data_IF_632353387473
#
_entry.id   IF_632353387473
#
_cell.length_a   1.000
_cell.length_b   1.000
_cell.length_c   1.000
_cell.angle_alpha   90.00
_cell.angle_beta   90.00
_cell.angle_gamma   90.00
#
_symmetry.space_group_name_H-M   'P 1'
#
loop_
_entity.id
_entity.type
_entity.pdbx_description
1 polymer ?
#
# COMPACT_ATOMS: atom_id res chain seq x y z
N UNK A 1 -5.78 -29.33 -8.12
CA UNK A 1 -5.05 -28.22 -7.80
C UNK A 1 -5.14 -28.27 -6.33
N UNK A 2 -3.91 -28.51 -5.53
CA UNK A 2 -4.11 -28.88 -4.33
C UNK A 2 -3.62 -27.22 -3.29
N UNK A 3 -4.81 -26.65 -3.00
CA UNK A 3 -4.52 -25.64 -2.32
C UNK A 3 -3.33 -26.19 -1.05
N UNK A 4 -2.27 -25.50 -1.33
CA UNK A 4 -1.31 -25.16 -0.47
C UNK A 4 -1.74 -23.94 0.69
N UNK A 5 -1.83 -24.35 1.63
CA UNK A 5 -2.77 -24.03 2.68
C UNK A 5 -1.20 -23.14 3.45
N UNK A 6 -1.17 -21.75 3.51
CA UNK A 6 -0.55 -20.62 4.26
C UNK A 6 -0.47 -20.74 5.84
N UNK A 7 0.06 -22.39 6.54
CA UNK A 7 -0.66 -22.80 7.55
C UNK A 7 0.94 -22.63 8.40
N UNK A 8 1.96 -21.21 7.98
CA UNK A 8 3.03 -21.48 8.71
C UNK A 8 3.60 -20.40 8.98
N UNK A 9 3.04 -18.46 9.00
CA UNK A 9 3.15 -17.62 9.36
C UNK A 9 2.14 -16.94 10.15
N UNK A 10 2.44 -17.93 11.75
CA UNK A 10 1.99 -16.82 12.89
C UNK A 10 2.40 -15.62 13.13
N UNK A 11 1.69 -14.54 12.58
CA UNK A 11 2.30 -13.19 12.87
C UNK A 11 1.46 -12.79 14.37
N UNK A 12 2.19 -12.90 14.93
CA UNK A 12 2.21 -12.22 16.03
C UNK A 12 2.62 -10.59 16.41
N UNK A 13 1.70 -10.37 15.24
CA UNK A 13 1.55 -8.56 15.32
C UNK A 13 1.37 -7.63 16.68
N UNK A 14 2.45 -7.85 17.38
CA UNK A 14 3.13 -6.97 18.33
C UNK A 14 3.17 -5.51 17.66
N UNK A 15 1.93 -5.00 17.85
CA UNK A 15 1.84 -2.90 17.10
C UNK A 15 2.72 -2.62 18.18
N UNK A 16 3.63 -2.34 17.85
CA UNK A 16 5.47 -1.10 18.79
C UNK A 16 5.00 -0.21 17.40
N UNK A 17 4.12 0.98 18.28
CA UNK A 17 4.45 2.21 17.60
C UNK A 17 5.82 2.96 17.89
N UNK A 18 6.57 2.74 16.70
CA UNK A 18 7.79 3.14 16.94
C UNK A 18 7.80 4.30 16.38
N UNK A 19 7.56 5.70 16.23
CA UNK A 19 7.55 6.88 15.89
C UNK A 19 8.42 7.06 15.08
N UNK A 20 8.98 6.33 13.93
CA UNK A 20 9.97 6.95 13.38
C UNK A 20 9.48 8.64 12.34
N UNK A 21 10.02 9.53 12.68
CA UNK A 21 10.27 10.46 12.79
C UNK A 21 11.22 10.82 11.30
N UNK A 22 10.41 11.01 9.97
CA UNK A 22 11.03 11.40 8.65
C UNK A 22 11.50 12.53 9.03
N UNK A 23 13.13 12.89 9.07
CA UNK A 23 13.38 14.05 9.19
C UNK A 23 13.66 14.88 7.72
N UNK A 24 13.33 16.00 7.66
CA UNK A 24 12.89 16.85 6.41
C UNK A 24 13.83 16.74 6.03
N UNK A 25 14.19 16.68 4.48
CA UNK A 25 14.76 17.20 3.38
C UNK A 25 13.92 17.49 2.81
N UNK A 26 13.76 18.40 2.31
CA UNK A 26 13.40 19.18 1.05
C UNK A 26 13.74 18.84 -0.31
N UNK A 27 12.53 17.31 -0.63
CA UNK A 27 12.70 16.46 -1.82
C UNK A 27 11.64 15.74 -1.43
N UNK A 28 10.78 15.14 -2.55
CA UNK A 28 9.84 13.74 -2.61
C UNK A 28 10.27 13.11 -1.32
N UNK A 29 9.37 12.67 -0.51
CA UNK A 29 9.33 12.17 0.17
C UNK A 29 9.80 10.52 -0.12
N UNK A 30 11.37 9.96 0.28
CA UNK A 30 11.47 8.09 -0.25
C UNK A 30 10.98 7.77 0.65
N UNK A 31 9.98 7.48 0.28
CA UNK A 31 9.20 5.69 0.89
C UNK A 31 10.88 5.17 1.29
N UNK A 32 10.21 5.17 2.73
CA UNK A 32 11.40 3.69 3.39
C UNK A 32 10.92 2.16 3.24
N UNK A 33 9.28 2.14 3.48
CA UNK A 33 9.16 0.84 3.52
C UNK A 33 9.59 0.05 4.74
N UNK A 34 9.89 0.68 5.42
CA UNK A 34 10.04 0.15 7.39
C UNK A 34 8.90 -0.47 7.76
N UNK A 35 7.87 -0.40 7.53
CA UNK A 35 6.40 -0.69 8.08
C UNK A 35 5.51 -1.30 6.90
N UNK A 36 4.49 -1.92 7.31
CA UNK A 36 3.45 -2.51 6.43
C UNK A 36 2.72 -1.44 5.87
N UNK A 37 2.75 -1.12 4.77
CA UNK A 37 2.20 -0.31 4.02
C UNK A 37 1.92 0.15 2.60
N UNK A 38 0.72 1.11 2.61
CA UNK A 38 0.76 1.09 0.87
C UNK A 38 1.30 2.26 0.81
N UNK A 39 1.93 2.21 -1.04
CA UNK A 39 2.41 3.43 -1.43
C UNK A 39 1.90 4.19 -2.57
N UNK A 40 1.48 5.36 -2.85
CA UNK A 40 0.76 6.01 -3.96
C UNK A 40 1.57 6.67 -4.22
N UNK A 41 2.29 6.94 -5.54
CA UNK A 41 2.90 7.60 -6.01
C UNK A 41 1.95 9.11 -6.82
N UNK A 42 2.62 9.58 -7.37
CA UNK A 42 2.54 10.97 -8.07
C UNK A 42 1.65 10.58 -9.52
N UNK A 43 2.16 9.18 -10.47
CA UNK A 43 1.37 8.90 -11.00
C UNK A 43 0.28 7.66 -11.09
N UNK A 44 -0.32 7.74 -9.46
CA UNK A 44 -1.25 7.04 -8.92
C UNK A 44 -0.65 5.51 -9.32
N UNK A 45 0.40 4.97 -9.48
CA UNK A 45 0.83 4.21 -9.05
C UNK A 45 1.01 3.41 -7.92
N UNK A 46 0.75 2.39 -7.27
CA UNK A 46 0.97 1.51 -5.96
C UNK A 46 1.92 0.66 -6.21
N UNK A 47 2.55 0.60 -4.60
CA UNK A 47 3.14 -0.22 -4.29
C UNK A 47 2.66 -0.78 -3.16
N UNK A 48 2.96 -1.96 -2.48
CA UNK A 48 3.34 -2.21 -0.91
C UNK A 48 4.43 -2.66 -0.55
N UNK A 49 4.58 -2.25 0.97
CA UNK A 49 5.31 -3.04 1.59
C UNK A 49 4.62 -3.78 2.95
N UNK A 50 5.00 -5.34 2.91
CA UNK A 50 5.21 -6.21 3.87
C UNK A 50 6.18 -6.48 4.73
N UNK A 51 6.10 -6.12 5.98
CA UNK A 51 7.61 -6.34 6.96
C UNK A 51 6.53 -7.01 8.15
N UNK A 52 8.06 -8.12 8.17
CA UNK A 52 7.65 -9.33 9.28
C UNK A 52 8.79 -9.70 9.76
N UNK A 53 8.74 -9.79 11.12
CA UNK A 53 9.76 -10.89 11.85
C UNK A 53 9.43 -12.09 12.07
N UNK A 54 10.21 -12.78 11.52
CA UNK A 54 10.42 -14.43 11.77
C UNK A 54 10.30 -14.92 12.91
N UNK A 55 9.40 -15.94 13.67
CA UNK A 55 8.75 -16.01 14.65
C UNK A 55 9.90 -16.78 15.63
N UNK A 56 10.86 -17.51 14.95
CA UNK A 56 11.93 -18.85 15.23
C UNK A 56 13.05 -18.36 14.33
N UNK A 57 14.05 -18.16 15.57
CA UNK A 57 15.53 -18.03 14.39
C UNK A 57 15.96 -19.73 14.23
N UNK A 58 15.33 -20.60 13.97
CA UNK A 58 15.26 -21.83 13.32
C UNK A 58 14.93 -22.06 11.91
N UNK A 59 14.52 -21.26 11.31
CA UNK A 59 13.62 -21.18 10.41
C UNK A 59 14.38 -19.91 9.52
N UNK A 60 15.44 -20.32 9.53
CA UNK A 60 16.32 -19.75 8.38
C UNK A 60 16.08 -19.20 6.91
N UNK A 61 15.17 -18.49 6.77
CA UNK A 61 14.91 -18.53 5.06
C UNK A 61 16.30 -17.58 4.85
N UNK A 62 17.20 -17.80 3.34
CA UNK A 62 17.72 -16.67 3.15
C UNK A 62 17.21 -15.58 2.41
N UNK A 63 17.53 -14.53 2.22
CA UNK A 63 17.00 -14.20 1.24
C UNK A 63 16.57 -14.30 -0.04
N UNK A 64 17.76 -15.21 -0.70
CA UNK A 64 16.98 -16.02 -2.00
C UNK A 64 15.96 -16.44 -1.75
N UNK A 65 15.95 -17.46 -0.81
CA UNK A 65 14.52 -18.46 -0.82
C UNK A 65 13.45 -17.64 -0.30
N UNK A 66 13.39 -16.70 0.43
CA UNK A 66 12.05 -15.37 0.58
C UNK A 66 11.83 -15.22 -0.52
N UNK A 67 12.80 -14.59 -1.66
CA UNK A 67 12.44 -14.12 -2.80
C UNK A 67 11.67 -15.36 -3.87
N UNK A 68 11.59 -16.61 -3.70
CA UNK A 68 11.86 -17.34 -4.69
C UNK A 68 10.24 -17.88 -4.11
N UNK A 69 9.97 -18.06 -2.42
CA UNK A 69 8.58 -17.76 -1.94
C UNK A 69 8.04 -16.75 -2.36
N UNK A 70 8.14 -15.72 -2.65
CA UNK A 70 7.33 -14.32 -2.58
C UNK A 70 7.29 -14.16 -4.71
N UNK A 71 8.11 -15.04 -4.75
CA UNK A 71 8.21 -15.25 -6.32
C UNK A 71 6.89 -16.37 -6.97
N UNK A 72 6.94 -16.94 -6.94
CA UNK A 72 5.94 -18.25 -6.55
C UNK A 72 4.47 -17.65 -6.42
N UNK A 73 4.30 -17.00 -5.31
CA UNK A 73 2.80 -16.79 -4.93
C UNK A 73 2.42 -15.45 -5.98
N UNK A 74 3.72 -14.64 -6.51
CA UNK A 74 3.51 -13.32 -7.79
C UNK A 74 2.99 -14.44 -9.47
N UNK A 75 3.90 -15.34 -9.35
CA UNK A 75 3.65 -16.26 -10.98
C UNK A 75 2.69 -16.69 -11.15
N UNK A 76 2.19 -17.38 -9.49
CA UNK A 76 0.77 -18.18 -9.48
C UNK A 76 -0.31 -16.98 -9.83
N UNK A 77 -0.57 -15.59 -9.03
CA UNK A 77 -1.52 -14.73 -9.29
C UNK A 77 -1.62 -13.94 -10.67
N UNK A 78 -0.01 -13.87 -11.02
CA UNK A 78 -0.50 -13.21 -12.60
C UNK A 78 -0.66 -13.84 -13.50
N UNK A 79 -0.65 -15.50 -13.51
CA UNK A 79 -1.02 -16.66 -14.75
C UNK A 79 -2.49 -16.41 -14.54
N UNK A 80 -2.93 -16.32 -13.18
CA UNK A 80 -4.52 -16.22 -12.55
C UNK A 80 -5.51 -15.15 -13.65
N UNK A 81 -4.40 -14.17 -13.44
CA UNK A 81 -5.02 -12.99 -14.04
C UNK A 81 -4.32 -12.43 -15.74
N UNK A 82 -4.17 -13.73 -16.23
CA UNK A 82 -4.03 -14.20 -17.80
C UNK A 82 -2.76 -13.21 -18.05
N UNK A 83 -1.95 -12.87 -17.10
CA UNK A 83 -0.38 -12.62 -17.64
C UNK A 83 0.89 -13.63 -17.89
N UNK A 84 2.14 -13.40 -17.97
CA UNK A 84 2.85 -14.23 -17.78
C UNK A 84 3.36 -15.05 -16.67
N UNK A 85 4.07 -16.22 -16.66
CA UNK A 85 4.40 -16.43 -15.05
C UNK A 85 6.20 -15.87 -15.14
N UNK A 86 5.89 -14.37 -14.59
CA UNK A 86 6.94 -14.10 -14.10
C UNK A 86 7.00 -13.31 -12.75
N UNK A 87 7.41 -12.76 -12.46
CA UNK A 87 7.94 -12.06 -10.92
C UNK A 87 8.18 -10.93 -10.49
N UNK A 88 9.13 -10.41 -11.77
CA UNK A 88 9.92 -8.91 -11.92
C UNK A 88 9.22 -8.20 -13.40
N UNK A 89 9.22 -7.24 -13.20
CA UNK A 89 8.51 -6.25 -14.62
C UNK A 89 9.98 -6.47 -15.07
N UNK A 90 10.12 -6.86 -16.42
CA UNK A 90 11.25 -6.62 -17.59
C UNK A 90 10.51 -5.21 -18.46
N UNK A 91 11.82 -4.34 -18.45
CA UNK A 91 11.81 -2.76 -19.47
C UNK A 91 11.81 -3.55 -20.92
N UNK A 92 10.78 -3.03 -21.24
CA UNK A 92 10.01 -3.05 -22.75
C UNK A 92 8.99 -3.90 -23.03
N UNK A 93 8.26 -4.37 -21.59
CA UNK A 93 7.23 -5.68 -22.02
C UNK A 93 6.41 -4.88 -21.09
N UNK A 94 4.94 -5.33 -21.25
CA UNK A 94 3.65 -4.77 -20.40
C UNK A 94 4.28 -5.12 -19.13
N UNK A 95 3.39 -4.33 -17.88
CA UNK A 95 3.35 -4.20 -16.85
C UNK A 95 2.84 -5.53 -16.28
N UNK A 96 3.33 -6.39 -15.21
CA UNK A 96 2.44 -7.57 -14.32
C UNK A 96 1.77 -7.16 -13.58
N UNK A 97 0.54 -7.95 -13.85
CA UNK A 97 -0.70 -7.76 -12.17
C UNK A 97 0.24 -6.87 -10.89
N UNK A 98 1.22 -7.92 -10.62
CA UNK A 98 2.11 -7.79 -9.26
C UNK A 98 3.55 -8.03 -10.05
N UNK A 99 4.27 -7.48 -9.15
CA UNK A 99 5.71 -7.72 -9.31
C UNK A 99 6.63 -7.43 -8.00
N UNK A 100 7.42 -8.57 -8.00
CA UNK A 100 8.51 -8.12 -6.66
C UNK A 100 9.30 -7.06 -7.10
N UNK A 101 9.49 -5.98 -6.39
CA UNK A 101 10.62 -4.51 -6.55
C UNK A 101 11.56 -5.22 -5.90
N UNK A 102 11.38 -5.38 -4.16
CA UNK A 102 12.63 -5.33 -3.55
C UNK A 102 12.04 -6.67 -2.22
N UNK A 103 13.27 -7.12 -2.13
CA UNK A 103 13.18 -8.07 -1.14
C UNK A 103 14.83 -8.08 -0.48
N UNK A 104 14.56 -8.12 0.58
CA UNK A 104 15.35 -8.18 1.69
C UNK A 104 15.53 -8.95 3.26
N UNK A 105 16.06 -9.36 3.98
CA UNK A 105 16.27 -9.99 5.18
C UNK A 105 17.60 -9.70 6.15
N UNK A 106 17.19 -8.90 7.18
CA UNK A 106 18.09 -8.33 7.75
C UNK A 106 17.79 -8.40 9.49
N UNK A 107 18.21 -9.79 9.80
CA UNK A 107 18.58 -10.53 11.30
C UNK A 107 17.28 -11.53 10.78
N UNK A 108 16.21 -10.84 11.63
CA UNK A 108 14.91 -12.18 11.43
C UNK A 108 13.86 -11.17 10.88
N UNK A 109 14.24 -10.14 10.96
CA UNK A 109 13.11 -9.09 9.95
C UNK A 109 13.11 -8.94 8.26
N UNK A 110 12.10 -9.93 7.77
CA UNK A 110 12.06 -9.65 6.42
C UNK A 110 10.90 -8.06 5.68
N UNK A 111 11.69 -8.02 4.29
CA UNK A 111 11.11 -7.18 3.70
C UNK A 111 10.59 -7.73 2.40
N UNK A 112 9.39 -7.49 1.91
CA UNK A 112 8.66 -7.62 0.49
C UNK A 112 8.33 -6.22 0.59
N UNK A 113 8.45 -5.65 -0.86
CA UNK A 113 8.02 -4.86 -1.41
C UNK A 113 7.42 -5.10 -3.36
N UNK A 114 5.82 -4.87 -3.50
CA UNK A 114 5.45 -5.36 -4.72
C UNK A 114 5.05 -3.85 -5.11
N UNK A 115 4.92 -4.07 -6.50
CA UNK A 115 4.48 -3.07 -7.81
C UNK A 115 3.35 -3.37 -8.15
N UNK A 116 2.21 -2.80 -8.53
CA UNK A 116 0.81 -3.43 -8.85
C UNK A 116 0.73 -2.57 -10.20
N UNK A 117 -0.15 -3.28 -11.34
CA UNK A 117 -0.32 -3.04 -12.52
C UNK A 117 -1.81 -2.37 -12.16
N UNK A 118 -2.18 -1.94 -11.24
CA UNK A 118 -3.47 -1.76 -10.79
C UNK A 118 -3.75 -1.49 -9.39
N UNK A 119 -4.88 -0.77 -8.78
CA UNK A 119 -4.95 -0.88 -7.01
C UNK A 119 -5.65 -2.07 -7.01
N UNK A 120 -7.16 -2.80 -8.12
CA UNK A 120 -7.56 -3.82 -7.86
C UNK A 120 -6.64 -5.37 -7.79
N UNK A 121 -5.17 -5.28 -8.55
CA UNK A 121 -4.23 -6.15 -8.39
C UNK A 121 -3.83 -5.98 -6.66
N UNK A 122 -3.23 -4.72 -6.39
CA UNK A 122 -3.45 -5.00 -4.87
C UNK A 122 -4.51 -5.59 -4.38
N UNK A 123 -5.97 -5.18 -4.37
CA UNK A 123 -6.83 -5.90 -3.33
C UNK A 123 -6.74 -7.45 -3.90
N UNK A 124 -6.79 -7.91 -4.96
CA UNK A 124 -6.89 -9.25 -5.28
C UNK A 124 -5.68 -10.05 -4.97
N UNK A 125 -4.68 -9.58 -4.74
CA UNK A 125 -3.07 -10.17 -4.23
C UNK A 125 -3.14 -10.31 -2.48
N UNK A 126 -3.47 -9.07 -1.95
CA UNK A 126 -3.80 -9.49 -0.73
C UNK A 126 -4.89 -10.98 -0.34
N UNK A 127 -6.02 -10.33 -1.24
CA UNK A 127 -6.76 -11.52 -0.76
C UNK A 127 -6.74 -12.80 -1.02
N UNK A 128 -5.52 -13.08 -2.15
CA UNK A 128 -5.35 -14.59 -2.43
C UNK A 128 -4.21 -14.84 -1.67
N UNK A 129 -3.07 -14.21 -1.06
CA UNK A 129 -2.74 -14.78 -0.48
C UNK A 129 -2.91 -14.47 1.12
N UNK A 130 -3.71 -14.25 1.32
CA UNK A 130 -4.54 -14.14 2.85
C UNK A 130 -3.34 -13.20 3.61
N UNK A 131 -3.18 -11.74 3.23
CA UNK A 131 -2.23 -10.75 3.83
C UNK A 131 -3.26 -10.30 4.67
N UNK A 132 -2.82 -10.44 6.15
CA UNK A 132 -2.87 -9.75 7.46
C UNK A 132 -2.18 -8.59 7.82
N UNK A 133 -1.93 -7.94 6.80
CA UNK A 133 -1.01 -6.89 7.21
C UNK A 133 -2.10 -5.63 6.81
N UNK A 134 -3.46 -5.60 6.61
CA UNK A 134 -4.26 -4.22 6.58
C UNK A 134 -5.64 -5.43 6.25
N UNK A 135 -6.48 -4.25 6.45
CA UNK A 135 -8.17 -4.86 6.41
C UNK A 135 -8.11 -4.07 4.83
N UNK A 136 -7.25 -3.54 4.28
CA UNK A 136 -8.41 -3.05 2.85
C UNK A 136 -8.93 -3.96 2.08
N UNK A 137 -10.26 -3.82 1.49
CA UNK A 137 -11.30 -4.70 0.23
C UNK A 137 -11.61 -3.59 -0.52
N UNK A 138 -10.93 -2.56 -0.41
CA UNK A 138 -11.20 -1.81 -1.90
C UNK A 138 -10.33 -0.78 -2.13
N UNK A 139 -9.63 -0.81 -3.05
CA UNK A 139 -8.82 0.30 -3.41
C UNK A 139 -9.11 1.08 -4.63
N UNK A 140 -8.87 2.42 -5.07
CA UNK A 140 -9.42 3.45 -6.09
C UNK A 140 -8.19 4.22 -6.34
N UNK A 141 -7.40 5.09 -7.11
CA UNK A 141 -6.95 6.13 -7.07
C UNK A 141 -7.66 6.63 -8.46
N UNK A 142 -7.24 8.25 -8.56
CA UNK A 142 -8.07 8.92 -9.61
C UNK A 142 -7.37 10.53 -9.82
N UNK A 143 -8.09 11.13 -10.15
CA UNK A 143 -8.17 12.68 -10.02
C UNK A 143 -9.18 12.79 -8.94
N UNK A 144 -9.09 13.81 -7.65
CA UNK A 144 -9.72 14.09 -6.86
C UNK A 144 -10.98 14.53 -7.49
N UNK A 145 -11.77 15.23 -8.57
CA UNK A 145 -12.43 15.42 -9.24
C UNK A 145 -13.39 14.64 -9.39
N UNK A 146 -12.49 13.45 -10.11
CA UNK A 146 -13.70 11.87 -10.41
C UNK A 146 -14.11 11.35 -8.92
N UNK A 147 -13.62 11.24 -8.01
CA UNK A 147 -13.61 11.02 -6.42
C UNK A 147 -14.66 11.43 -6.11
N UNK A 148 -14.56 12.62 -5.70
CA UNK A 148 -15.79 13.67 -5.43
C UNK A 148 -17.07 13.17 -6.07
N UNK A 149 -17.10 12.78 -7.29
CA UNK A 149 -18.12 12.76 -7.93
C UNK A 149 -18.88 10.96 -7.98
N UNK A 150 -17.52 10.39 -7.70
CA UNK A 150 -17.76 8.86 -6.88
C UNK A 150 -18.37 8.70 -6.21
N UNK A 151 -18.83 9.69 -4.82
CA UNK A 151 -19.01 9.87 -3.76
C UNK A 151 -18.55 10.48 -2.64
N UNK A 152 -16.98 11.04 -2.77
CA UNK A 152 -16.18 11.62 -1.78
C UNK A 152 -16.60 13.25 -1.46
N UNK A 153 -18.03 13.77 -2.61
CA UNK A 153 -18.76 14.82 -2.09
C UNK A 153 -19.75 15.15 -0.98
N UNK A 154 -19.87 13.66 -0.60
CA UNK A 154 -20.86 13.76 0.69
C UNK A 154 -20.19 13.53 2.23
N UNK A 155 -18.35 13.50 1.81
CA UNK A 155 -17.58 13.36 2.81
C UNK A 155 -17.12 14.77 3.53
N UNK A 156 -17.26 14.90 4.87
CA UNK A 156 -16.59 16.10 5.63
C UNK A 156 -14.71 15.96 5.48
N UNK A 157 -13.57 16.98 4.86
CA UNK A 157 -12.47 16.99 5.06
C UNK A 157 -11.87 17.61 5.87
N UNK A 158 -10.77 17.14 6.10
CA UNK A 158 -9.79 18.38 7.66
C UNK A 158 -8.53 18.36 6.72
N UNK A 159 -7.92 19.13 6.29
CA UNK A 159 -6.52 19.74 5.94
C UNK A 159 -5.70 19.05 6.82
N UNK A 160 -4.24 18.95 6.57
CA UNK A 160 -3.27 18.94 7.55
C UNK A 160 -2.84 19.41 8.78
N UNK A 161 -3.00 20.65 8.28
CA UNK A 161 -3.11 21.85 9.98
C UNK A 161 -4.62 21.59 10.64
N UNK A 162 -5.17 20.33 10.51
CA UNK A 162 -6.64 20.43 10.81
C UNK A 162 -7.90 21.35 11.00
N UNK A 163 -7.24 22.35 9.46
CA UNK A 163 -8.71 22.86 9.35
C UNK A 163 -9.77 22.11 8.47
N UNK A 164 -10.94 22.24 8.89
CA UNK A 164 -12.08 22.31 7.87
C UNK A 164 -11.90 22.92 6.29
N UNK A 165 -12.11 21.87 5.50
CA UNK A 165 -11.93 21.79 3.98
C UNK A 165 -12.96 21.45 3.17
N UNK A 166 -13.62 22.62 2.23
CA UNK A 166 -14.69 22.12 1.56
C UNK A 166 -14.33 21.42 0.49
N UNK A 167 -15.45 20.29 0.25
CA UNK A 167 -15.47 19.80 -1.27
C UNK A 167 -15.47 19.81 -2.43
N UNK A 168 -15.47 21.41 -2.68
CA UNK A 168 -15.85 22.19 -3.94
C UNK A 168 -14.40 22.56 -4.53
N UNK A 169 -13.35 22.54 -3.13
CA UNK A 169 -11.92 23.08 -2.99
C UNK A 169 -11.08 22.60 -3.22
N UNK A 170 -11.15 21.19 -3.41
CA UNK A 170 -10.72 19.27 -3.21
C UNK A 170 -10.50 19.28 -5.11
N UNK A 171 -11.36 19.94 -5.69
CA UNK A 171 -11.62 19.30 -7.09
C UNK A 171 -10.81 20.35 -7.93
N UNK A 172 -9.66 21.05 -7.60
CA UNK A 172 -8.41 21.53 -8.34
C UNK A 172 -7.80 21.01 -9.41
N UNK A 173 -7.64 21.31 -10.73
CA UNK A 173 -6.52 20.62 -11.47
C UNK A 173 -5.16 20.38 -10.80
N UNK A 174 -4.71 19.09 -11.16
CA UNK A 174 -3.59 18.59 -10.66
C UNK A 174 -3.76 18.13 -8.84
N UNK A 175 -4.73 18.01 -8.63
CA UNK A 175 -5.17 17.06 -7.30
C UNK A 175 -5.77 15.70 -7.64
N UNK A 176 -5.00 15.05 -7.00
CA UNK A 176 -4.97 13.25 -6.67
C UNK A 176 -5.66 12.81 -5.67
N UNK A 177 -6.22 11.48 -6.03
CA UNK A 177 -7.08 11.15 -4.99
C UNK A 177 -6.93 9.62 -4.71
N UNK A 178 -6.82 9.28 -3.78
CA UNK A 178 -7.46 7.67 -3.63
C UNK A 178 -8.46 7.07 -2.65
N UNK A 179 -9.49 6.33 -2.97
CA UNK A 179 -10.28 5.96 -2.11
C UNK A 179 -9.99 4.58 -1.37
N UNK A 180 -9.97 4.59 0.26
CA UNK A 180 -9.65 3.73 0.59
C UNK A 180 -10.50 2.78 1.36
N UNK A 181 -11.14 0.99 1.31
CA UNK A 181 -12.19 0.58 2.43
C UNK A 181 -11.36 0.08 3.25
N UNK A 182 -11.66 0.36 4.57
CA UNK A 182 -10.83 -0.40 5.45
C UNK A 182 -9.32 0.09 5.56
N UNK A 183 -8.50 -0.38 6.76
CA UNK A 183 -7.57 -0.09 7.89
C UNK A 183 -6.20 -0.18 7.10
N UNK A 184 -5.43 0.57 6.94
CA UNK A 184 -3.97 1.06 6.15
C UNK A 184 -3.26 1.87 6.28
N UNK A 185 -2.07 1.88 6.55
CA UNK A 185 -1.16 2.79 6.31
C UNK A 185 -1.12 3.55 5.34
N UNK A 186 -0.90 4.88 4.89
CA UNK A 186 -0.97 5.04 3.48
C UNK A 186 -0.28 5.92 3.10
N UNK A 187 1.15 5.80 2.48
CA UNK A 187 2.07 6.72 2.34
C UNK A 187 2.15 7.07 0.39
N UNK A 188 2.55 8.86 0.87
CA UNK A 188 2.16 9.70 -0.61
C UNK A 188 3.53 10.09 -0.73
N UNK A 189 3.68 9.73 -2.25
CA UNK A 189 4.95 10.76 -2.98
C UNK A 189 4.52 11.76 -3.01
N UNK A 190 3.13 12.53 -3.59
CA UNK A 190 2.79 13.94 -3.09
C UNK A 190 2.41 14.62 -1.60
N UNK A 191 1.99 15.90 -1.60
CA UNK A 191 1.70 15.89 -0.10
C UNK A 191 0.35 15.86 -0.11
N UNK A 192 -0.60 15.60 1.20
CA UNK A 192 -1.17 15.45 1.50
C UNK A 192 -2.55 17.08 1.48
N UNK A 193 -3.33 17.06 0.80
CA UNK A 193 -4.37 18.22 0.78
C UNK A 193 -4.86 18.04 1.74
N UNK A 194 -5.99 16.86 2.21
CA UNK A 194 -7.02 16.53 2.83
C UNK A 194 -7.13 14.98 3.27
N UNK A 195 -7.92 14.71 3.90
CA UNK A 195 -8.25 13.44 4.15
C UNK A 195 -9.54 13.48 4.73
N UNK A 196 -10.71 12.63 4.15
CA UNK A 196 -11.94 12.47 4.79
C UNK A 196 -11.85 12.25 6.47
N UNK A 197 -13.06 12.47 7.09
CA UNK A 197 -13.06 12.10 8.34
C UNK A 197 -12.84 10.60 9.31
N UNK A 198 -13.50 9.63 7.94
CA UNK A 198 -12.92 8.35 8.41
C UNK A 198 -11.75 7.88 8.47
N UNK A 199 -10.60 8.86 8.44
CA UNK A 199 -9.25 8.33 8.53
C UNK A 199 -9.02 8.71 10.17
N UNK A 200 -8.15 7.58 10.40
CA UNK A 200 -8.01 7.60 11.78
C UNK A 200 -6.78 8.97 12.28
N UNK A 201 -5.91 8.84 11.69
CA UNK A 201 -4.79 10.05 12.32
C UNK A 201 -3.81 10.54 10.42
N UNK A 202 -3.80 11.49 10.62
CA UNK A 202 -2.53 12.08 9.65
C UNK A 202 -1.40 12.07 10.75
N UNK A 203 -0.59 11.53 10.35
CA UNK A 203 0.22 11.40 10.40
C UNK A 203 1.15 12.59 10.35
N UNK A 204 1.39 12.80 8.83
CA UNK A 204 2.62 13.94 8.98
C UNK A 204 1.72 14.35 7.45
N UNK A 205 2.48 15.33 6.47
CA UNK A 205 2.37 15.63 4.96
C UNK A 205 2.44 14.55 3.78
N UNK A 206 2.61 13.44 4.15
CA UNK A 206 2.62 12.51 3.06
C UNK A 206 2.03 10.76 4.04
N UNK A 207 1.90 11.36 4.94
CA UNK A 207 1.32 9.61 5.85
C UNK A 207 -0.26 9.89 6.23
N UNK A 208 -0.89 9.08 6.02
CA UNK A 208 -2.16 8.62 6.74
C UNK A 208 -2.57 7.32 7.44
N UNK A 209 -2.84 7.35 8.43
CA UNK A 209 -3.41 5.83 8.52
C UNK A 209 -5.23 5.75 8.65
N UNK A 210 -5.79 5.37 7.70
CA UNK A 210 -6.96 5.19 7.63
C UNK A 210 -7.61 4.34 8.82
N UNK A 211 -9.37 4.84 8.89
CA UNK A 211 -9.93 4.08 9.39
C UNK A 211 -10.69 2.61 9.07
N UNK A 212 -11.43 1.86 9.40
CA UNK A 212 -12.33 1.10 8.78
C UNK A 212 -13.28 1.75 8.23
N UNK A 213 -14.33 1.51 7.37
CA UNK A 213 -15.17 1.96 6.02
C UNK A 213 -14.56 2.85 5.44
N UNK A 214 -14.93 3.19 4.14
CA UNK A 214 -14.61 4.45 3.05
C UNK A 214 -13.47 5.66 3.82
N UNK A 215 -12.85 5.56 3.01
CA UNK A 215 -11.33 6.41 3.28
C UNK A 215 -11.13 7.53 1.91
N UNK A 216 -11.13 8.57 2.36
CA UNK A 216 -11.00 9.74 1.05
C UNK A 216 -9.72 10.22 1.06
N UNK A 217 -8.58 10.74 0.58
CA UNK A 217 -7.12 10.93 0.81
C UNK A 217 -7.29 12.12 -0.63
N UNK A 218 -7.24 13.52 -0.26
CA UNK A 218 -6.17 13.92 -1.53
C UNK A 218 -5.05 14.68 -1.52
N UNK A 219 -4.60 14.12 -2.52
CA UNK A 219 -2.96 14.60 -2.25
C UNK A 219 -2.19 15.64 -3.75
N UNK A 220 -1.32 15.77 -3.91
CA UNK A 220 -0.70 16.94 -4.73
C UNK A 220 0.80 16.56 -5.30
#
# INVERSE_FOLDING_TARGET
>A
MKKRKFTRFLLLGAVGLLMVSCKKAGGTAKWAANENSIYVKKDLQIQSAMVFTAAEANELYNEEELAAEAGEWIQDYNVSNGAEAAWENTQGKAKLPVALRLCSLEGQTGKLVFDYGSPSHFVGFAMETEDTTHTVTSLQTGTAASMMEAGGAGERYTGPDGSTVEPGELTKEGYQAIAVEGAALVCLEGKLVAASTGVKAVLDEHTVSTGEGMNYIIFQ
#
